data_IF_266621005406
#
_entry.id   IF_266621005406
#
_cell.length_a   1.000
_cell.length_b   1.000
_cell.length_c   1.000
_cell.angle_alpha   90.00
_cell.angle_beta   90.00
_cell.angle_gamma   90.00
#
_symmetry.space_group_name_H-M   'P 1'
#
loop_
_entity.id
_entity.type
_entity.pdbx_description
1 polymer ?
#
# COMPACT_ATOMS: atom_id res chain seq x y z
N UNK A 1 20.78 -27.54 1.50
CA UNK A 1 19.74 -26.31 1.79
C UNK A 1 18.60 -27.29 2.83
N UNK A 2 18.45 -26.57 3.90
CA UNK A 2 17.11 -27.05 5.12
C UNK A 2 15.65 -26.79 4.07
N UNK A 3 15.57 -28.41 4.50
CA UNK A 3 13.83 -28.49 3.99
C UNK A 3 12.63 -27.46 4.27
N UNK A 4 12.89 -26.64 3.63
CA UNK A 4 11.72 -25.38 4.21
C UNK A 4 10.35 -26.18 4.32
N UNK A 5 9.78 -26.33 5.73
CA UNK A 5 8.92 -27.26 5.97
C UNK A 5 7.65 -26.38 4.98
N UNK A 6 6.80 -27.48 4.30
CA UNK A 6 5.64 -26.28 3.31
C UNK A 6 4.43 -26.37 4.29
N UNK A 7 3.91 -25.06 4.34
CA UNK A 7 2.37 -25.26 5.49
C UNK A 7 1.41 -25.35 4.83
N UNK A 8 1.19 -25.18 3.53
CA UNK A 8 0.39 -25.20 2.63
C UNK A 8 0.41 -25.24 1.14
N UNK A 9 -0.18 -25.75 0.42
CA UNK A 9 -0.44 -25.44 -1.19
C UNK A 9 -1.64 -24.46 -1.53
N UNK A 10 -1.70 -24.04 -2.51
CA UNK A 10 -2.97 -23.14 -2.76
C UNK A 10 -2.86 -22.50 -4.28
N UNK A 11 -3.37 -23.24 -4.79
CA UNK A 11 -3.96 -22.94 -6.30
C UNK A 11 -4.76 -21.45 -6.63
N UNK A 12 -4.06 -20.68 -7.48
CA UNK A 12 -4.55 -19.41 -7.87
C UNK A 12 -5.74 -19.42 -8.73
N UNK A 13 -6.82 -19.17 -8.50
CA UNK A 13 -7.66 -19.60 -9.51
C UNK A 13 -8.36 -18.35 -10.11
N UNK A 14 -7.92 -17.05 -9.43
CA UNK A 14 -8.67 -15.74 -9.51
C UNK A 14 -7.83 -15.52 -10.89
N UNK A 15 -6.48 -15.12 -11.44
CA UNK A 15 -5.95 -14.72 -12.00
C UNK A 15 -4.93 -15.85 -12.95
N UNK A 16 -3.40 -16.33 -12.44
CA UNK A 16 -2.29 -16.89 -13.33
C UNK A 16 -3.13 -18.72 -13.00
N UNK A 17 -4.36 -19.44 -12.09
CA UNK A 17 -4.43 -20.72 -12.45
C UNK A 17 -3.08 -21.29 -11.24
N UNK A 18 -1.68 -20.63 -11.49
CA UNK A 18 -0.73 -21.61 -10.59
C UNK A 18 -1.13 -21.63 -9.67
N UNK A 19 0.17 -22.61 -9.01
CA UNK A 19 -0.15 -23.73 -7.09
C UNK A 19 1.27 -23.24 -6.93
N UNK A 20 1.51 -22.36 -5.48
CA UNK A 20 1.81 -21.79 -4.84
C UNK A 20 2.15 -22.58 -3.68
N UNK A 21 2.67 -22.45 -2.95
CA UNK A 21 3.30 -23.28 -1.64
C UNK A 21 3.36 -21.99 -0.18
N UNK A 22 3.04 -22.20 0.76
CA UNK A 22 3.20 -20.83 1.42
C UNK A 22 4.46 -22.21 2.45
N UNK A 23 4.89 -21.20 2.64
CA UNK A 23 6.66 -21.41 4.00
C UNK A 23 6.27 -20.70 5.13
N UNK A 24 6.81 -21.51 6.23
CA UNK A 24 6.87 -20.80 7.37
C UNK A 24 8.73 -19.75 7.50
N UNK A 25 8.79 -18.99 7.48
CA UNK A 25 10.00 -17.75 7.92
C UNK A 25 9.77 -18.39 9.07
N UNK A 26 11.39 -18.83 9.27
CA UNK A 26 11.64 -19.57 10.78
C UNK A 26 12.52 -18.53 11.55
N UNK A 27 12.30 -17.58 10.65
CA UNK A 27 13.37 -16.76 11.50
C UNK A 27 12.38 -15.53 12.36
N UNK A 28 11.16 -14.83 11.16
CA UNK A 28 10.24 -14.28 11.88
C UNK A 28 8.81 -14.88 12.22
N UNK A 29 8.64 -16.04 11.60
CA UNK A 29 7.29 -17.04 11.98
C UNK A 29 6.29 -16.26 11.01
N UNK A 30 6.10 -15.74 9.62
CA UNK A 30 5.14 -15.49 9.07
C UNK A 30 5.46 -16.34 7.97
N UNK A 31 4.42 -16.32 6.97
CA UNK A 31 4.32 -17.23 5.75
C UNK A 31 4.74 -16.68 4.61
N UNK A 32 5.60 -17.14 3.71
CA UNK A 32 6.25 -16.52 2.68
C UNK A 32 5.71 -17.08 1.77
N UNK A 33 5.09 -16.78 0.19
CA UNK A 33 4.81 -17.47 -1.27
C UNK A 33 5.97 -18.00 -1.84
N UNK A 34 5.80 -19.01 -2.34
CA UNK A 34 6.71 -19.86 -3.04
C UNK A 34 6.58 -20.50 -4.11
N UNK A 35 6.89 -20.47 -5.20
CA UNK A 35 7.91 -19.25 -5.72
C UNK A 35 7.63 -17.76 -6.06
N UNK A 36 8.09 -17.26 -5.37
CA UNK A 36 7.60 -15.56 -5.35
C UNK A 36 7.34 -15.13 -6.87
N UNK A 37 6.47 -14.85 -7.50
CA UNK A 37 6.26 -14.25 -8.48
C UNK A 37 7.17 -12.98 -8.91
N UNK A 38 7.60 -13.68 -10.62
CA UNK A 38 8.40 -12.42 -11.12
C UNK A 38 8.67 -10.76 -11.01
N UNK A 39 9.12 -10.00 -10.42
CA UNK A 39 8.80 -8.80 -10.46
C UNK A 39 7.91 -7.92 -11.51
N UNK A 40 8.27 -8.42 -12.71
CA UNK A 40 8.06 -7.81 -14.22
C UNK A 40 6.62 -8.63 -14.64
N UNK A 41 6.29 -9.61 -13.82
CA UNK A 41 4.99 -10.20 -13.79
C UNK A 41 4.48 -9.95 -12.73
N UNK A 42 4.28 -9.28 -11.40
CA UNK A 42 3.70 -8.56 -10.84
C UNK A 42 2.18 -8.02 -11.38
N UNK A 43 2.87 -6.78 -11.98
CA UNK A 43 1.47 -5.86 -12.59
C UNK A 43 0.15 -7.27 -13.70
N UNK A 44 0.36 -8.31 -13.44
CA UNK A 44 -0.27 -9.00 -14.45
C UNK A 44 -1.32 -9.11 -13.37
N UNK A 45 -0.66 -9.57 -12.38
CA UNK A 45 -1.96 -10.03 -11.31
C UNK A 45 -2.60 -8.87 -10.71
N UNK A 46 -2.47 -7.69 -10.72
CA UNK A 46 -2.98 -6.69 -10.83
C UNK A 46 -3.95 -5.98 -11.47
N UNK A 47 -3.82 -7.00 -12.90
CA UNK A 47 -4.77 -6.10 -14.18
C UNK A 47 -6.26 -6.41 -14.04
N UNK A 48 -6.83 -7.01 -13.23
CA UNK A 48 -8.17 -7.12 -13.03
C UNK A 48 -8.80 -6.22 -12.95
N UNK A 49 -10.28 -5.89 -13.77
CA UNK A 49 -10.74 -4.94 -14.17
C UNK A 49 -11.29 -4.42 -12.80
N UNK A 50 -11.92 -4.95 -12.08
CA UNK A 50 -12.09 -5.77 -10.48
C UNK A 50 -11.19 -4.19 -9.54
N UNK A 51 -10.35 -3.96 -9.84
CA UNK A 51 -9.39 -3.52 -8.68
C UNK A 51 -9.75 -1.40 -9.65
N UNK A 52 -10.18 -1.17 -10.13
CA UNK A 52 -10.64 0.11 -10.75
C UNK A 52 -11.98 0.49 -10.50
N UNK A 53 -12.66 -0.52 -10.97
CA UNK A 53 -14.19 -0.47 -10.87
C UNK A 53 -15.21 0.03 -9.61
N UNK A 54 -14.63 -0.28 -8.57
CA UNK A 54 -14.83 -0.16 -7.07
C UNK A 54 -14.94 1.72 -7.38
N UNK A 55 -14.56 2.20 -8.13
CA UNK A 55 -14.61 3.82 -8.04
C UNK A 55 -15.89 4.50 -8.44
N UNK A 56 -16.36 4.30 -9.20
CA UNK A 56 -16.91 5.57 -9.70
C UNK A 56 -18.49 5.10 -9.88
N UNK A 57 -19.36 4.16 -9.92
CA UNK A 57 -20.39 4.20 -10.19
C UNK A 57 -21.89 4.66 -9.25
N UNK A 58 -22.47 5.60 -9.12
CA UNK A 58 -23.21 5.85 -8.26
C UNK A 58 -24.78 5.78 -7.96
N UNK A 59 -25.00 4.05 -8.12
CA UNK A 59 -26.59 3.54 -8.89
C UNK A 59 -27.34 2.66 -7.57
N UNK A 60 -26.12 2.25 -6.72
CA UNK A 60 -27.37 1.16 -6.15
C UNK A 60 -27.40 1.21 -4.22
N UNK A 61 -28.21 1.21 -3.62
CA UNK A 61 -27.99 0.92 -2.01
C UNK A 61 -26.53 0.41 -1.61
N UNK A 62 -26.23 -0.79 -2.49
CA UNK A 62 -24.99 -1.33 -1.70
C UNK A 62 -23.75 -0.32 -1.87
N UNK A 63 -23.36 0.50 -3.29
CA UNK A 63 -22.66 1.46 -3.20
C UNK A 63 -22.97 2.49 -2.19
N UNK A 64 -23.86 3.44 -1.86
CA UNK A 64 -24.09 4.18 -0.89
C UNK A 64 -23.34 3.25 1.07
N UNK A 65 -23.49 2.53 0.27
CA UNK A 65 -23.14 1.59 1.66
C UNK A 65 -21.89 1.85 2.07
N UNK A 66 -21.05 1.04 0.58
CA UNK A 66 -19.57 1.22 0.29
C UNK A 66 -19.14 2.63 0.94
N UNK A 67 -19.63 3.87 -0.13
CA UNK A 67 -19.15 5.06 0.51
C UNK A 67 -19.08 5.53 1.83
N UNK A 68 -19.85 5.44 2.64
CA UNK A 68 -19.87 5.31 3.72
C UNK A 68 -19.21 5.12 4.67
N UNK A 69 -18.85 3.45 4.72
CA UNK A 69 -17.45 2.84 5.04
C UNK A 69 -16.71 3.02 4.62
N UNK A 70 -16.71 3.72 3.44
CA UNK A 70 -14.87 4.07 3.11
C UNK A 70 -15.06 5.57 3.52
N UNK A 71 -15.88 6.50 3.91
CA UNK A 71 -15.48 7.73 4.61
C UNK A 71 -15.35 7.45 5.58
N UNK A 72 -15.60 6.50 6.91
CA UNK A 72 -15.75 6.29 7.88
C UNK A 72 -14.18 5.49 8.25
N UNK A 73 -13.42 4.95 7.35
CA UNK A 73 -12.15 4.30 7.52
C UNK A 73 -11.27 5.22 6.69
N UNK A 74 -11.53 6.16 5.95
CA UNK A 74 -10.28 7.21 5.91
C UNK A 74 -10.77 8.34 6.63
N UNK A 75 -11.68 8.57 7.68
CA UNK A 75 -12.01 9.38 8.84
C UNK A 75 -10.69 8.90 9.91
N UNK A 76 -11.27 7.48 9.61
CA UNK A 76 -10.43 6.20 11.09
C UNK A 76 -8.81 6.73 10.71
N UNK A 77 -8.38 6.27 9.55
CA UNK A 77 -6.70 6.88 9.32
C UNK A 77 -6.28 8.28 9.08
N UNK A 78 -7.31 8.81 9.40
CA UNK A 78 -6.80 10.56 9.64
C UNK A 78 -6.73 10.97 11.00
N UNK A 79 -7.96 10.36 12.19
CA UNK A 79 -8.10 10.14 13.35
C UNK A 79 -6.47 9.79 14.05
N UNK A 80 -5.94 8.31 13.21
CA UNK A 80 -4.44 7.66 13.84
C UNK A 80 -3.69 8.34 13.75
N UNK A 81 -3.53 8.98 12.22
CA UNK A 81 -1.80 9.20 12.10
C UNK A 81 -1.77 10.89 12.80
N UNK A 82 -3.09 11.58 13.00
CA UNK A 82 -3.73 13.03 13.93
C UNK A 82 -3.02 12.56 15.43
N UNK A 83 -3.21 11.60 15.82
CA UNK A 83 -2.89 11.04 17.22
C UNK A 83 -1.26 11.07 17.29
N UNK A 84 -0.16 11.00 16.92
CA UNK A 84 0.66 11.33 17.05
C UNK A 84 1.67 12.92 16.59
N UNK A 85 2.32 12.74 17.69
CA UNK A 85 3.02 14.29 17.33
C UNK A 85 3.39 14.37 16.17
N UNK A 86 3.32 15.62 15.57
CA UNK A 86 4.28 15.72 13.85
C UNK A 86 3.95 16.98 13.73
N UNK A 87 5.66 18.03 13.58
CA UNK A 87 5.96 19.08 13.53
C UNK A 87 5.35 19.77 12.27
N UNK A 88 5.26 18.83 11.17
CA UNK A 88 5.54 19.50 9.67
C UNK A 88 4.33 18.41 9.14
N UNK A 89 4.21 17.56 9.55
CA UNK A 89 2.93 17.28 8.92
C UNK A 89 2.98 16.30 7.50
N UNK A 90 4.56 15.88 7.24
CA UNK A 90 4.81 14.75 6.39
C UNK A 90 4.33 13.62 6.10
N UNK A 91 3.44 13.27 5.03
CA UNK A 91 2.81 11.94 4.80
C UNK A 91 3.35 11.02 3.72
N UNK A 92 4.15 9.73 3.37
CA UNK A 92 4.14 9.13 2.61
C UNK A 92 2.83 7.87 2.72
N UNK A 93 2.14 8.09 1.75
CA UNK A 93 0.94 6.48 1.88
C UNK A 93 1.75 5.86 0.56
N UNK A 94 2.49 4.41 0.93
CA UNK A 94 2.85 3.72 -0.05
C UNK A 94 1.47 2.37 -0.67
N UNK A 95 1.67 2.49 -1.84
CA UNK A 95 0.51 1.91 -2.61
C UNK A 95 -0.67 2.17 -1.73
N UNK A 96 -1.22 3.98 -2.31
CA UNK A 96 -2.41 4.77 -2.04
C UNK A 96 -3.10 4.46 -3.07
N UNK A 97 -3.10 3.73 -4.23
CA UNK A 97 -4.05 3.41 -4.99
C UNK A 97 -4.88 4.97 -5.64
N UNK A 98 -6.15 5.33 -5.59
CA UNK A 98 -6.39 6.49 -6.39
C UNK A 98 -6.36 7.99 -5.23
N UNK A 99 -5.75 7.77 -4.09
CA UNK A 99 -5.38 8.62 -3.93
C UNK A 99 -6.30 9.47 -2.57
N UNK A 100 -7.52 8.43 -2.36
CA UNK A 100 -8.36 9.37 -1.83
C UNK A 100 -7.40 9.46 -0.24
N UNK A 101 -7.07 8.74 0.80
CA UNK A 101 -6.20 9.15 1.78
C UNK A 101 -5.83 10.23 2.07
N UNK A 102 -5.13 10.72 0.49
CA UNK A 102 -3.82 11.39 0.33
C UNK A 102 -4.75 12.75 0.67
N UNK A 103 -5.54 12.58 -0.11
CA UNK A 103 -6.62 13.88 -0.84
C UNK A 103 -7.50 14.38 1.17
N UNK A 104 -7.94 13.31 1.53
CA UNK A 104 -8.43 13.76 3.03
C UNK A 104 -7.64 14.20 4.21
N UNK A 105 -6.32 13.86 3.57
CA UNK A 105 -4.69 14.34 4.71
C UNK A 105 -4.78 15.50 4.54
N UNK A 106 -4.17 15.58 2.62
CA UNK A 106 -4.29 17.17 2.25
C UNK A 106 -4.90 17.97 2.85
N UNK A 107 -6.18 17.52 2.59
CA UNK A 107 -7.22 18.66 3.80
C UNK A 107 -7.09 19.08 4.90
N UNK A 108 -6.40 18.40 5.77
CA UNK A 108 -6.48 18.36 7.21
C UNK A 108 -5.04 18.91 7.68
N UNK A 109 -4.10 19.48 6.32
CA UNK A 109 -3.34 20.48 6.16
C UNK A 109 -1.66 19.60 6.70
N UNK A 110 -1.60 17.95 6.14
CA UNK A 110 -0.49 17.26 5.72
C UNK A 110 -0.15 17.67 3.99
N UNK A 111 1.38 17.67 4.69
CA UNK A 111 1.95 17.30 3.02
C UNK A 111 1.94 15.90 2.86
N UNK A 112 1.43 15.40 1.59
CA UNK A 112 0.92 14.33 1.12
C UNK A 112 2.00 14.36 -0.09
N UNK A 113 2.77 13.06 0.17
CA UNK A 113 3.37 12.62 -0.72
C UNK A 113 2.60 10.45 -1.57
N UNK A 114 2.38 9.83 -2.69
CA UNK A 114 2.26 8.89 -2.72
C UNK A 114 3.23 7.79 -3.83
N UNK A 115 3.13 6.68 -3.66
CA UNK A 115 3.65 5.97 -4.32
C UNK A 115 2.57 4.94 -4.75
N UNK A 116 2.38 4.53 -6.20
CA UNK A 116 1.11 3.67 -6.72
C UNK A 116 1.95 3.27 -7.94
N UNK A 117 1.55 1.61 -8.06
CA UNK A 117 2.30 1.15 -9.10
C UNK A 117 1.88 1.32 -10.45
N UNK A 118 0.14 1.08 -10.35
CA UNK A 118 -0.71 1.18 -11.27
C UNK A 118 -0.87 2.55 -11.75
N UNK A 119 -1.12 2.67 -13.45
CA UNK A 119 -0.42 4.07 -13.95
C UNK A 119 -2.22 4.74 -14.06
N UNK A 120 -3.15 4.23 -13.94
CA UNK A 120 -4.39 4.49 -14.09
C UNK A 120 -5.07 5.26 -12.92
N UNK A 121 -4.70 4.15 -11.92
CA UNK A 121 -5.16 4.43 -10.46
C UNK A 121 -4.05 5.64 -10.06
N UNK A 122 -2.41 6.20 -10.58
CA UNK A 122 -1.75 6.67 -10.03
C UNK A 122 -2.42 8.00 -10.89
N UNK A 123 -2.60 8.29 -11.84
CA UNK A 123 -3.33 9.50 -12.71
C UNK A 123 -4.68 10.02 -11.72
N UNK A 124 -5.75 8.98 -11.91
CA UNK A 124 -6.78 9.78 -10.43
C UNK A 124 -6.11 9.97 -9.62
N UNK A 125 -5.32 9.39 -8.67
CA UNK A 125 -4.63 10.38 -7.52
C UNK A 125 -3.98 11.99 -7.28
N UNK A 126 -3.30 11.97 -9.16
CA UNK A 126 -2.87 12.87 -9.28
C UNK A 126 -4.02 14.25 -9.84
N UNK A 127 -4.73 13.66 -9.87
CA UNK A 127 -5.94 14.95 -9.89
C UNK A 127 -6.16 15.37 -8.84
N UNK A 128 -6.35 14.32 -7.66
CA UNK A 128 -6.67 15.08 -6.26
C UNK A 128 -5.87 15.36 -5.58
N UNK A 129 -4.71 14.83 -5.52
CA UNK A 129 -2.93 15.40 -5.39
C UNK A 129 -2.09 16.71 -5.27
N UNK A 130 -2.56 16.59 -6.58
CA UNK A 130 -2.03 18.31 -7.49
C UNK A 130 -0.56 17.23 -7.63
N UNK A 131 -0.65 15.97 -8.17
CA UNK A 131 0.51 15.46 -9.07
C UNK A 131 1.84 15.40 -8.03
N UNK A 132 0.96 14.63 -6.63
CA UNK A 132 1.91 14.38 -5.46
C UNK A 132 1.97 13.24 -5.55
N UNK A 133 1.65 12.20 -6.07
CA UNK A 133 1.97 10.70 -6.53
C UNK A 133 2.82 10.30 -7.61
N UNK A 134 3.74 9.13 -7.06
CA UNK A 134 4.83 8.81 -7.88
C UNK A 134 4.73 7.77 -8.19
N UNK A 135 5.35 6.85 -9.61
CA UNK A 135 6.00 5.51 -9.39
C UNK A 135 6.77 4.76 -8.61
N UNK A 136 6.66 3.59 -8.26
CA UNK A 136 7.63 2.81 -7.42
C UNK A 136 9.20 2.92 -6.78
N UNK A 137 10.12 3.56 -8.31
CA UNK A 137 10.99 4.07 -8.39
C UNK A 137 11.54 5.42 -7.93
N UNK A 138 10.58 6.10 -7.63
CA UNK A 138 10.53 7.40 -6.62
C UNK A 138 10.43 6.76 -5.32
N UNK A 139 10.44 5.91 -4.69
CA UNK A 139 10.87 5.28 -2.87
C UNK A 139 12.09 5.47 -2.45
N UNK A 140 13.02 5.24 -3.92
CA UNK A 140 13.95 5.12 -3.47
C UNK A 140 15.13 6.38 -3.72
N UNK A 141 14.32 7.58 -4.13
CA UNK A 141 14.99 8.82 -3.94
C UNK A 141 14.16 10.18 -3.36
N UNK A 142 13.34 9.90 -2.41
CA UNK A 142 13.02 10.28 -1.73
C UNK A 142 13.66 10.86 -0.41
N UNK A 143 14.25 12.06 -0.13
CA UNK A 143 15.17 12.67 1.39
C UNK A 143 15.05 11.60 2.63
N UNK A 144 16.25 11.22 3.13
CA UNK A 144 15.94 10.60 4.43
C UNK A 144 15.64 11.67 4.91
N UNK A 145 14.70 10.82 5.95
CA UNK A 145 13.96 11.56 7.54
C UNK A 145 13.59 12.61 7.16
N UNK A 146 13.08 12.87 5.81
CA UNK A 146 11.86 13.44 5.22
C UNK A 146 10.20 13.52 6.20
N UNK A 147 9.81 12.14 5.74
CA UNK A 147 8.80 11.84 6.38
C UNK A 147 8.12 11.53 8.10
N UNK A 148 7.41 12.01 8.23
CA UNK A 148 7.00 12.16 9.99
C UNK A 148 5.84 11.54 9.94
N UNK A 149 5.28 10.96 9.13
CA UNK A 149 4.35 9.68 8.74
C UNK A 149 4.52 8.58 7.72
N UNK A 150 4.81 7.54 7.70
CA UNK A 150 4.28 6.41 6.50
C UNK A 150 3.38 5.50 6.78
N UNK A 151 2.67 5.23 5.57
CA UNK A 151 1.74 4.39 5.92
C UNK A 151 1.67 3.29 4.66
N UNK A 152 0.94 2.09 4.97
CA UNK A 152 0.60 0.88 4.13
C UNK A 152 -0.53 0.06 4.56
N UNK A 153 -1.21 0.25 3.81
CA UNK A 153 -2.25 -0.07 4.20
C UNK A 153 -3.03 -1.20 2.63
N UNK A 154 -2.71 -2.62 3.33
CA UNK A 154 -2.86 -3.51 2.46
C UNK A 154 -2.18 -3.95 1.39
N UNK A 155 -1.19 -3.40 1.71
CA UNK A 155 0.45 -3.50 0.71
C UNK A 155 1.73 -4.39 1.10
N UNK A 156 1.74 -4.25 2.42
CA UNK A 156 3.17 -4.68 2.85
C UNK A 156 3.02 -6.06 2.86
N UNK A 157 2.07 -7.20 2.42
CA UNK A 157 1.68 -8.56 1.75
C UNK A 157 1.90 -8.61 0.75
N UNK A 158 2.64 -7.35 -0.12
CA UNK A 158 2.18 -7.81 -1.99
C UNK A 158 3.90 -6.98 -1.79
N UNK A 159 4.44 -7.10 -1.36
CA UNK A 159 6.24 -6.03 -1.40
C UNK A 159 6.80 -7.44 -1.61
N UNK A 160 7.47 -7.66 -2.97
CA UNK A 160 8.29 -8.27 -2.52
C UNK A 160 9.59 -7.97 -2.15
N UNK A 161 10.73 -8.85 -1.92
CA UNK A 161 12.36 -8.33 -1.35
C UNK A 161 11.91 -7.65 -0.46
N UNK A 162 11.00 -7.81 0.79
CA UNK A 162 10.38 -7.39 1.81
C UNK A 162 11.35 -6.71 2.56
N UNK A 163 12.68 -7.21 3.31
CA UNK A 163 13.62 -6.53 4.11
C UNK A 163 14.77 -5.09 3.39
N UNK A 164 14.49 -5.10 1.95
CA UNK A 164 14.70 -4.14 1.63
C UNK A 164 13.92 -3.10 1.89
N UNK A 165 12.98 -2.98 1.12
CA UNK A 165 11.54 -1.81 1.40
C UNK A 165 11.61 -1.51 2.91
N UNK A 166 11.73 -2.68 3.91
CA UNK A 166 11.65 -2.21 5.19
C UNK A 166 13.17 -1.41 5.31
N UNK A 167 14.34 -1.44 4.88
CA UNK A 167 15.33 -0.22 5.04
C UNK A 167 14.97 0.74 4.37
N UNK A 168 14.47 0.57 3.13
CA UNK A 168 14.26 2.24 2.41
C UNK A 168 13.33 2.59 3.33
N UNK A 169 12.25 2.37 3.84
CA UNK A 169 10.80 2.47 5.06
C UNK A 169 11.81 3.80 5.80
N UNK A 170 12.25 2.50 6.60
CA UNK A 170 13.39 3.07 8.35
C UNK A 170 14.23 4.60 7.92
N UNK A 171 14.71 4.36 6.74
CA UNK A 171 15.51 5.38 6.17
C UNK A 171 14.55 6.47 5.79
N UNK A 172 13.44 6.78 5.32
CA UNK A 172 12.69 7.64 4.97
C UNK A 172 12.39 8.84 6.37
N UNK A 173 11.97 7.47 7.25
CA UNK A 173 11.35 8.14 8.41
C UNK A 173 12.14 9.36 8.97
N UNK A 174 11.57 10.33 9.89
CA UNK A 174 12.25 11.22 10.72
C UNK A 174 12.60 10.14 12.46
N UNK A 175 13.47 10.79 12.66
CA UNK A 175 13.70 9.85 14.43
C UNK A 175 12.71 9.52 15.24
N UNK A 176 11.69 10.40 14.76
CA UNK A 176 10.64 10.52 15.58
C UNK A 176 8.99 9.90 14.97
N UNK A 177 9.03 9.39 13.86
CA UNK A 177 8.63 9.16 12.67
C UNK A 177 7.97 7.58 12.85
N UNK A 178 6.46 7.71 12.52
CA UNK A 178 5.64 6.65 13.12
C UNK A 178 5.11 5.67 11.26
N UNK A 179 5.69 4.55 11.33
CA UNK A 179 5.20 3.69 10.61
C UNK A 179 4.08 2.93 10.84
N UNK A 180 2.22 3.31 10.11
CA UNK A 180 1.39 2.11 9.60
C UNK A 180 1.75 1.37 9.23
N UNK A 181 1.38 0.00 9.23
CA UNK A 181 1.24 -1.29 8.53
C UNK A 181 -0.04 -1.74 8.73
N UNK A 182 -1.08 -2.39 7.86
CA UNK A 182 -1.96 -2.80 8.20
C UNK A 182 -2.19 -3.91 6.59
N UNK A 183 -2.43 -5.13 7.34
CA UNK A 183 -2.19 -6.26 6.23
C UNK A 183 -3.85 -6.81 6.45
#
# INVERSE_FOLDING_TARGET
MKDKSIFLKVKDHSVSGETFQLIKNETYGFLETFPQPEEQKLSEYYKTEDYISHTDSKRNLLEKAYHVVRNISLKRKLKLINSFESEEKNLLDVGCGTGDFLKVAQLNNWQVSGIEPNEQARQIANQKTNNMVFETEQLSNFEKHSFDVISLWHVFEHLPKLHAHISILKNLLKVNGTLFIAV
#
